data_IF_712576693591
#
_entry.id   IF_712576693591
#
_cell.length_a   1.000
_cell.length_b   1.000
_cell.length_c   1.000
_cell.angle_alpha   90.00
_cell.angle_beta   90.00
_cell.angle_gamma   90.00
#
_symmetry.space_group_name_H-M   'P 1'
#
loop_
_entity.id
_entity.type
_entity.pdbx_description
1 polymer ?
#
# COMPACT_ATOMS: atom_id res chain seq x y z
N UNK A 1 -14.82 -0.80 -2.65
CA UNK A 1 -15.32 -1.42 -3.51
C UNK A 1 -13.68 -2.21 -3.86
N UNK A 2 -13.61 -3.34 -3.33
CA UNK A 2 -12.27 -4.20 -3.89
C UNK A 2 -13.03 -4.90 -5.15
N UNK A 3 -11.99 -5.00 -5.88
CA UNK A 3 -12.01 -5.68 -7.06
C UNK A 3 -11.40 -7.02 -7.24
N UNK A 4 -11.03 -7.85 -7.93
CA UNK A 4 -10.37 -9.22 -8.47
C UNK A 4 -9.00 -8.88 -8.28
N UNK A 5 -7.88 -9.14 -7.95
CA UNK A 5 -6.52 -8.79 -7.58
C UNK A 5 -6.50 -7.57 -6.61
N UNK A 6 -7.22 -6.85 -6.00
CA UNK A 6 -6.59 -6.20 -4.83
C UNK A 6 -6.07 -6.95 -3.71
N UNK A 7 -5.33 -5.79 -3.12
CA UNK A 7 -4.60 -6.42 -1.70
C UNK A 7 -5.15 -5.63 -0.93
N UNK A 8 -6.09 -6.29 0.13
CA UNK A 8 -6.44 -5.93 1.72
C UNK A 8 -5.28 -6.11 2.91
N UNK A 9 -4.90 -4.87 3.37
CA UNK A 9 -3.90 -4.87 4.32
C UNK A 9 -4.84 -4.91 5.50
N UNK A 10 -4.53 -6.50 6.21
CA UNK A 10 -5.74 -6.36 7.61
C UNK A 10 -4.90 -5.57 8.52
N UNK A 11 -5.83 -4.65 9.59
CA UNK A 11 -4.92 -4.10 10.72
C UNK A 11 -5.06 -4.99 11.50
N UNK A 12 -3.99 -4.83 12.64
CA UNK A 12 -3.78 -5.70 13.93
C UNK A 12 -4.65 -5.99 14.71
N UNK A 13 -5.49 -6.51 15.44
CA UNK A 13 -6.73 -6.50 16.22
C UNK A 13 -6.31 -5.45 17.40
N UNK A 14 -5.14 -4.84 17.89
CA UNK A 14 -4.73 -4.35 18.56
C UNK A 14 -4.27 -2.82 18.48
N UNK A 15 -4.39 -2.61 17.05
CA UNK A 15 -4.45 -1.37 16.63
C UNK A 15 -6.25 -0.76 16.40
N UNK A 16 -6.82 -1.31 17.12
CA UNK A 16 -7.94 -0.73 16.91
C UNK A 16 -8.82 -0.38 15.34
N UNK A 17 -10.08 -0.31 14.98
CA UNK A 17 -10.85 -0.06 13.63
C UNK A 17 -10.75 1.41 13.16
N UNK A 18 -9.66 2.07 13.37
CA UNK A 18 -9.50 3.92 12.56
C UNK A 18 -8.37 3.88 12.76
N UNK A 19 -7.38 3.92 11.61
CA UNK A 19 -7.96 4.54 10.32
C UNK A 19 -8.56 2.48 10.05
N UNK A 20 -9.35 2.53 8.75
CA UNK A 20 -9.73 1.07 8.26
C UNK A 20 -8.54 0.77 7.80
N UNK A 21 -8.73 -0.78 7.41
CA UNK A 21 -7.67 -1.75 6.50
C UNK A 21 -7.19 -0.68 5.31
N UNK A 22 -6.07 -0.89 4.82
CA UNK A 22 -5.35 -0.18 3.43
C UNK A 22 -5.98 -1.32 2.87
N UNK A 23 -6.16 -0.34 1.14
CA UNK A 23 -6.18 -1.32 0.34
C UNK A 23 -5.31 -1.15 -0.64
N UNK A 24 -4.48 -1.94 -1.30
CA UNK A 24 -3.41 -1.48 -2.86
C UNK A 24 -4.70 -2.24 -4.14
N UNK A 25 -5.26 -1.34 -4.95
CA UNK A 25 -5.63 -1.86 -5.77
C UNK A 25 -4.25 -2.27 -7.26
N UNK A 26 -4.56 -3.57 -7.44
CA UNK A 26 -3.25 -3.72 -8.95
C UNK A 26 -3.50 -3.27 -9.72
N UNK A 27 -5.04 -2.62 -10.35
CA UNK A 27 -5.62 -2.48 -11.69
C UNK A 27 -4.45 -1.25 -11.81
N UNK A 28 -5.18 0.17 -10.90
CA UNK A 28 -4.54 1.29 -11.32
C UNK A 28 -3.15 1.04 -11.53
N UNK A 29 -2.39 0.50 -10.71
CA UNK A 29 -0.81 0.60 -10.58
C UNK A 29 -0.44 0.20 -11.98
N UNK A 30 -1.15 -1.42 -12.56
CA UNK A 30 -1.11 -2.20 -14.20
C UNK A 30 -1.40 -1.44 -15.22
N UNK A 31 -1.96 -0.30 -14.97
CA UNK A 31 -1.96 0.57 -16.22
C UNK A 31 -0.54 1.47 -16.51
N UNK A 32 0.22 1.64 -15.48
CA UNK A 32 1.50 1.94 -15.53
C UNK A 32 2.71 1.16 -15.67
N UNK A 33 2.40 0.55 -15.24
CA UNK A 33 3.57 -0.18 -14.24
C UNK A 33 3.41 -1.76 -14.56
N UNK A 34 4.62 -2.33 -14.93
CA UNK A 34 4.53 -4.20 -15.43
C UNK A 34 4.96 -4.59 -13.53
N UNK A 35 4.23 -5.82 -13.74
CA UNK A 35 4.71 -7.10 -12.86
C UNK A 35 6.11 -6.61 -12.09
N UNK A 36 7.11 -6.88 -12.25
CA UNK A 36 8.94 -6.70 -11.85
C UNK A 36 9.04 -5.38 -11.68
N UNK A 37 8.52 -4.68 -11.80
CA UNK A 37 8.72 -3.63 -11.02
C UNK A 37 8.16 -3.26 -9.31
N UNK A 38 7.15 -3.94 -9.11
CA UNK A 38 6.72 -4.10 -7.74
C UNK A 38 8.03 -5.49 -7.51
N UNK A 39 7.67 -6.55 -8.33
CA UNK A 39 7.98 -7.89 -7.68
C UNK A 39 9.09 -8.44 -7.97
N UNK A 40 10.56 -8.93 -7.15
CA UNK A 40 10.05 -9.44 -5.93
C UNK A 40 10.66 -8.13 -5.50
N UNK A 41 11.26 -7.35 -5.99
CA UNK A 41 12.44 -6.38 -5.01
C UNK A 41 11.63 -5.30 -4.17
N UNK A 42 10.03 -4.85 -4.58
CA UNK A 42 10.00 -4.60 -3.62
C UNK A 42 8.70 -4.86 -2.55
N UNK A 43 7.77 -5.79 -3.01
CA UNK A 43 6.90 -6.91 -2.39
C UNK A 43 7.20 -8.23 -2.88
N UNK A 44 7.43 -9.29 -1.96
CA UNK A 44 6.89 -10.57 -2.21
C UNK A 44 5.81 -10.77 -2.91
N UNK A 45 5.65 -12.18 -3.32
CA UNK A 45 4.64 -12.50 -3.90
C UNK A 45 3.84 -13.43 -2.87
N UNK A 46 3.71 -13.24 -1.98
CA UNK A 46 3.00 -13.09 -0.73
C UNK A 46 2.22 -12.49 0.21
N UNK A 47 1.13 -12.61 0.14
CA UNK A 47 0.49 -12.07 1.32
C UNK A 47 1.20 -12.25 2.64
N UNK A 48 1.07 -10.58 3.08
CA UNK A 48 1.55 -11.25 4.30
C UNK A 48 2.76 -11.05 4.57
N UNK A 49 3.70 -11.25 3.78
CA UNK A 49 5.83 -11.53 3.54
C UNK A 49 5.72 -10.11 4.10
N UNK A 50 5.52 -9.14 4.02
CA UNK A 50 6.24 -8.19 3.60
C UNK A 50 5.71 -6.96 4.87
N UNK A 51 6.68 -6.93 5.66
CA UNK A 51 6.37 -5.83 7.00
C UNK A 51 6.27 -4.67 6.72
N UNK A 52 4.60 -3.98 6.54
CA UNK A 52 4.60 -2.86 5.84
C UNK A 52 4.60 -2.27 7.64
N UNK A 53 4.43 -1.11 7.56
CA UNK A 53 4.99 -0.50 9.01
C UNK A 53 4.59 1.19 8.39
N UNK A 54 3.77 2.26 8.96
CA UNK A 54 4.47 3.75 8.72
C UNK A 54 5.23 3.80 8.88
N UNK A 55 6.01 3.52 9.59
CA UNK A 55 7.88 3.74 9.64
C UNK A 55 8.79 3.56 9.08
N UNK A 56 8.37 2.01 8.19
CA UNK A 56 8.83 1.71 7.13
C UNK A 56 8.32 2.45 5.74
N UNK A 57 7.27 3.28 5.75
CA UNK A 57 7.04 4.25 4.69
C UNK A 57 7.49 4.89 4.88
N UNK A 58 7.59 5.84 6.00
CA UNK A 58 8.58 7.21 6.49
C UNK A 58 10.08 7.45 6.07
N UNK A 59 10.45 6.01 6.38
CA UNK A 59 11.74 5.47 5.65
C UNK A 59 11.84 5.38 4.36
N UNK A 60 10.94 5.66 3.11
CA UNK A 60 10.96 5.36 2.11
C UNK A 60 10.44 3.91 1.58
N UNK A 61 10.41 2.83 2.20
CA UNK A 61 9.71 1.62 2.05
C UNK A 61 8.63 1.56 1.35
N UNK A 62 8.27 0.36 0.52
CA UNK A 62 7.40 -0.10 0.00
C UNK A 62 6.51 0.49 -0.82
N UNK A 63 5.30 1.36 -0.75
CA UNK A 63 4.60 2.29 -0.93
C UNK A 63 5.33 3.53 -1.53
N UNK A 64 6.15 3.73 -0.57
CA UNK A 64 6.50 5.81 -0.14
C UNK A 64 8.07 4.97 -1.29
N UNK A 65 8.34 3.69 -1.80
CA UNK A 65 9.15 4.11 -2.97
C UNK A 65 8.95 5.00 -4.40
N UNK A 66 6.99 5.08 -4.30
CA UNK A 66 6.64 5.94 -5.26
C UNK A 66 5.29 7.07 -4.98
N UNK A 67 5.27 6.47 -3.66
CA UNK A 67 4.54 7.58 -2.95
C UNK A 67 5.46 8.53 -2.46
N UNK A 68 6.25 9.30 -2.96
CA UNK A 68 7.42 10.15 -2.71
C UNK A 68 7.49 11.72 -2.74
N UNK A 69 6.28 11.87 -3.12
CA UNK A 69 6.05 13.08 -3.82
C UNK A 69 6.83 13.74 -5.24
N UNK A 70 7.50 12.64 -5.94
CA UNK A 70 8.20 12.88 -7.31
C UNK A 70 7.28 11.78 -7.97
N UNK A 71 6.79 10.37 -8.23
CA UNK A 71 6.50 10.16 -8.89
C UNK A 71 4.88 9.96 -8.69
N UNK A 72 4.62 9.76 -7.42
CA UNK A 72 3.38 9.99 -7.02
C UNK A 72 3.09 11.17 -5.71
N UNK A 73 2.03 11.06 -5.30
CA UNK A 73 1.49 11.95 -3.92
C UNK A 73 2.12 11.01 -2.88
N UNK A 74 2.78 12.09 -1.86
CA UNK A 74 3.34 11.51 -0.64
C UNK A 74 2.77 10.53 0.24
N UNK A 75 3.24 10.26 1.06
CA UNK A 75 2.62 8.93 1.95
C UNK A 75 2.68 9.91 3.10
N UNK A 76 1.49 10.32 4.00
CA UNK A 76 1.22 11.91 4.66
C UNK A 76 0.18 11.70 5.53
N UNK A 77 0.32 12.43 6.46
CA UNK A 77 -0.69 12.42 7.62
C UNK A 77 -2.13 12.68 6.69
N UNK A 78 -2.04 14.15 5.30
CA UNK A 78 -3.14 14.59 4.57
C UNK A 78 -3.70 13.22 3.34
N UNK A 79 -3.13 12.25 3.91
CA UNK A 79 -2.75 10.97 2.66
C UNK A 79 -3.62 9.93 3.15
N UNK A 80 -3.80 9.92 4.15
CA UNK A 80 -4.13 8.54 5.02
C UNK A 80 -5.86 8.13 4.45
N UNK A 81 -6.56 8.80 3.98
CA UNK A 81 -7.67 8.47 3.18
C UNK A 81 -7.57 7.85 1.90
N UNK A 82 -6.54 8.30 1.31
CA UNK A 82 -6.18 7.57 -0.07
C UNK A 82 -6.15 5.89 0.21
N UNK A 83 -5.68 5.64 0.99
CA UNK A 83 -5.03 4.13 1.64
C UNK A 83 -5.84 3.30 2.06
N UNK A 84 -6.74 4.14 3.48
CA UNK A 84 -6.85 3.59 4.38
C UNK A 84 -8.70 3.98 3.83
N UNK A 85 -9.10 2.63 2.89
CA UNK A 85 -10.67 3.02 2.55
C UNK A 85 -11.81 1.42 3.55
N UNK A 86 -12.68 1.59 3.18
CA UNK A 86 -13.86 1.05 4.31
C UNK A 86 -13.57 0.01 2.39
N UNK A 87 -13.44 -1.07 2.27
CA UNK A 87 -13.78 -1.93 1.55
C UNK A 87 -15.33 -1.78 0.59
#
# INVERSE_FOLDING_TARGET
>A
MAVEGDIVFSRKPDLGAEPPPSVFPHWVHRIRFKCYVCHDAIFKMKKGANPITMEALMAGRYCAVCHNGSISWPVGFETCQRCHVRP
#
